data_IF_978890536195
#
_entry.id   IF_978890536195
#
_cell.length_a   1.000
_cell.length_b   1.000
_cell.length_c   1.000
_cell.angle_alpha   90.00
_cell.angle_beta   90.00
_cell.angle_gamma   90.00
#
_symmetry.space_group_name_H-M   'P 1'
#
loop_
_entity.id
_entity.type
_entity.pdbx_description
1 polymer ?
#
# COMPACT_ATOMS: atom_id res chain seq x y z
N UNK A 1 21.73 -5.55 3.68
CA UNK A 1 21.56 -5.70 1.80
C UNK A 1 21.26 -4.60 1.50
N UNK A 2 21.52 -3.56 0.93
CA UNK A 2 21.47 -2.57 0.11
C UNK A 2 20.19 -2.75 -0.48
N UNK A 3 19.13 -1.84 -0.58
CA UNK A 3 18.10 -2.08 -2.10
C UNK A 3 18.16 -0.57 -2.50
N UNK A 4 17.71 -1.09 -4.01
CA UNK A 4 18.18 -0.23 -4.78
C UNK A 4 16.83 0.99 -4.69
N UNK A 5 17.40 2.40 -4.51
CA UNK A 5 16.49 3.22 -4.72
C UNK A 5 15.68 3.40 -6.09
N UNK A 6 14.70 2.51 -6.40
CA UNK A 6 13.95 2.87 -7.83
C UNK A 6 12.88 4.24 -7.53
N UNK A 7 13.26 5.12 -8.21
CA UNK A 7 12.44 5.83 -8.76
C UNK A 7 12.89 7.29 -7.62
N UNK A 8 14.00 7.85 -8.34
CA UNK A 8 14.18 9.27 -8.20
C UNK A 8 12.58 10.48 -8.43
N UNK A 9 12.34 11.21 -7.62
CA UNK A 9 11.46 12.11 -8.02
C UNK A 9 11.11 12.77 -8.58
N UNK A 10 12.03 12.78 -9.91
CA UNK A 10 12.53 14.04 -10.80
C UNK A 10 11.47 14.15 -12.20
N UNK A 11 11.23 12.89 -12.97
CA UNK A 11 10.47 12.62 -13.80
C UNK A 11 9.24 12.30 -14.32
N UNK A 12 8.49 13.34 -14.10
CA UNK A 12 7.26 13.43 -14.36
C UNK A 12 6.90 15.17 -14.85
N UNK A 13 7.56 15.61 -16.22
CA UNK A 13 7.66 16.77 -17.30
C UNK A 13 6.61 16.35 -17.85
N UNK A 14 5.35 16.23 -18.06
CA UNK A 14 4.42 16.04 -19.46
C UNK A 14 5.05 16.66 -20.24
N UNK A 15 5.67 15.67 -21.47
CA UNK A 15 5.37 15.95 -23.03
C UNK A 15 4.40 15.01 -23.53
N UNK A 16 3.52 15.62 -24.03
CA UNK A 16 2.26 15.18 -25.50
C UNK A 16 3.23 14.48 -26.28
N UNK A 17 3.09 12.37 -25.86
CA UNK A 17 3.33 11.75 -27.14
C UNK A 17 2.35 11.33 -27.71
N UNK A 18 2.47 11.78 -29.19
CA UNK A 18 1.20 11.76 -30.11
C UNK A 18 0.77 10.11 -29.88
N UNK A 19 -0.32 9.47 -30.02
CA UNK A 19 -0.57 8.46 -29.83
C UNK A 19 -0.69 7.74 -31.48
N UNK A 20 0.32 6.80 -31.60
CA UNK A 20 0.32 5.81 -32.89
C UNK A 20 -0.69 5.27 -33.57
N UNK A 21 -0.94 5.81 -34.57
CA UNK A 21 -2.50 5.28 -35.13
C UNK A 21 -2.24 3.39 -35.49
N UNK A 22 -3.94 3.41 -35.36
CA UNK A 22 -4.76 2.16 -35.92
C UNK A 22 -3.54 0.74 -36.07
N UNK A 23 -3.63 0.47 -34.85
CA UNK A 23 -3.94 -1.06 -34.94
C UNK A 23 -5.43 -1.39 -34.78
N UNK A 24 -6.18 -2.03 -35.00
CA UNK A 24 -7.51 -2.72 -34.67
C UNK A 24 -7.39 -2.83 -33.05
N UNK A 25 -8.89 -2.51 -32.57
CA UNK A 25 -8.85 -2.41 -31.28
C UNK A 25 -8.42 -3.98 -29.93
N UNK A 26 -8.93 -4.49 -30.99
CA UNK A 26 -9.02 -6.42 -30.79
C UNK A 26 -7.38 -7.13 -30.89
N UNK A 27 -6.83 -6.49 -31.67
CA UNK A 27 -5.20 -6.86 -31.72
C UNK A 27 -3.94 -6.50 -30.86
N UNK A 28 -4.55 -4.88 -30.42
CA UNK A 28 -4.05 -4.23 -29.24
C UNK A 28 -4.34 -4.82 -28.49
N UNK A 29 -5.20 -4.79 -28.02
CA UNK A 29 -5.57 -5.34 -26.27
C UNK A 29 -4.80 -7.01 -26.47
N UNK A 30 -5.10 -8.24 -27.25
CA UNK A 30 -4.45 -8.90 -26.87
C UNK A 30 -2.71 -9.24 -27.23
N UNK A 31 -2.07 -8.23 -27.84
CA UNK A 31 -1.14 -8.13 -27.50
C UNK A 31 -0.52 -7.20 -26.39
N UNK A 32 -1.45 -6.39 -25.51
CA UNK A 32 -1.54 -6.05 -24.07
C UNK A 32 -1.16 -6.93 -23.20
N UNK A 33 -2.27 -8.18 -23.31
CA UNK A 33 -3.07 -9.15 -22.40
C UNK A 33 -1.34 -10.26 -22.54
N UNK A 34 -0.67 -10.45 -23.99
CA UNK A 34 0.53 -11.67 -23.73
C UNK A 34 1.85 -10.53 -23.52
N UNK A 35 1.90 -9.08 -23.34
CA UNK A 35 2.97 -8.53 -23.20
C UNK A 35 2.84 -8.52 -21.07
N UNK A 36 1.49 -8.49 -20.85
CA UNK A 36 1.08 -8.40 -19.27
C UNK A 36 1.40 -9.97 -18.69
N UNK A 37 0.92 -10.90 -19.25
CA UNK A 37 1.16 -12.22 -18.95
C UNK A 37 2.54 -12.56 -19.01
N UNK A 38 3.64 -12.55 -19.65
CA UNK A 38 5.18 -12.54 -20.09
C UNK A 38 6.20 -11.83 -19.32
N UNK A 39 5.40 -10.85 -18.84
CA UNK A 39 6.11 -10.20 -18.10
C UNK A 39 6.09 -10.45 -16.45
N UNK A 40 4.60 -10.93 -16.39
CA UNK A 40 4.35 -11.38 -14.78
C UNK A 40 5.44 -12.82 -14.66
N UNK A 41 5.13 -13.20 -15.89
CA UNK A 41 5.62 -14.74 -15.65
C UNK A 41 7.05 -14.49 -15.56
N UNK A 42 8.00 -13.68 -15.88
CA UNK A 42 9.26 -13.52 -15.83
C UNK A 42 9.42 -12.65 -14.00
N UNK A 43 8.72 -11.44 -14.14
CA UNK A 43 9.25 -11.01 -12.54
C UNK A 43 8.59 -11.70 -11.64
N UNK A 44 7.65 -12.41 -11.29
CA UNK A 44 6.78 -13.32 -10.36
C UNK A 44 8.03 -14.62 -9.88
N UNK A 45 8.63 -14.60 -9.19
CA UNK A 45 9.79 -15.43 -8.60
C UNK A 45 9.14 -16.14 -7.03
N UNK A 46 8.17 -15.88 -6.53
CA UNK A 46 7.75 -15.96 -5.29
C UNK A 46 6.24 -16.71 -5.06
N UNK A 47 5.75 -15.62 -6.16
CA UNK A 47 4.01 -15.92 -6.08
C UNK A 47 3.56 -16.36 -7.27
N UNK A 48 2.41 -16.52 -7.19
CA UNK A 48 1.46 -16.68 -8.27
C UNK A 48 1.90 -16.01 -9.34
N UNK A 49 1.86 -15.66 -10.68
CA UNK A 49 2.01 -14.43 -11.39
C UNK A 49 0.59 -13.59 -12.10
N UNK A 50 -0.59 -14.36 -11.34
CA UNK A 50 -1.56 -13.88 -11.38
C UNK A 50 -1.87 -12.67 -10.70
N UNK A 51 -1.47 -12.40 -9.65
CA UNK A 51 -1.62 -11.20 -8.61
C UNK A 51 -0.95 -10.38 -9.55
N UNK A 52 0.30 -10.26 -9.83
CA UNK A 52 1.10 -8.87 -10.77
C UNK A 52 0.21 -8.85 -12.35
N UNK A 53 -0.48 -9.92 -12.86
CA UNK A 53 -1.07 -9.66 -14.25
C UNK A 53 -2.95 -8.56 -13.80
N UNK A 54 -3.15 -8.71 -12.82
CA UNK A 54 -4.23 -8.45 -11.81
C UNK A 54 -4.20 -6.72 -11.86
N UNK A 55 -2.95 -6.64 -10.63
CA UNK A 55 -2.70 -5.35 -10.74
C UNK A 55 -2.19 -4.77 -11.94
N UNK A 56 -1.19 -5.25 -12.87
CA UNK A 56 -0.93 -4.63 -14.16
C UNK A 56 -1.99 -4.20 -14.78
N UNK A 57 -3.30 -5.11 -15.12
CA UNK A 57 -4.33 -4.67 -15.76
C UNK A 57 -5.05 -3.56 -15.17
N UNK A 58 -5.20 -3.11 -14.03
CA UNK A 58 -6.12 -2.36 -13.12
C UNK A 58 -4.98 -1.03 -13.30
N UNK A 59 -3.92 -1.14 -13.48
CA UNK A 59 -3.21 0.34 -14.26
C UNK A 59 -3.77 0.56 -15.78
N UNK A 60 -3.70 -0.73 -16.64
CA UNK A 60 -4.35 -0.15 -17.87
C UNK A 60 -5.07 -0.05 -17.93
N UNK A 61 -6.47 -0.81 -17.32
CA UNK A 61 -7.98 -0.05 -17.56
C UNK A 61 -8.10 1.42 -17.30
N UNK A 62 -7.26 1.82 -15.62
CA UNK A 62 -7.45 3.21 -15.75
C UNK A 62 -6.27 4.08 -16.54
N UNK A 63 -5.64 3.95 -17.25
CA UNK A 63 -4.89 4.29 -18.33
C UNK A 63 -6.03 4.67 -19.51
N UNK A 64 -6.88 3.69 -20.14
CA UNK A 64 -7.84 3.68 -20.89
C UNK A 64 -9.15 4.30 -20.33
N UNK A 65 -9.38 4.93 -19.26
CA UNK A 65 -10.36 5.36 -18.72
C UNK A 65 -10.85 7.00 -18.79
N UNK A 66 -11.27 7.62 -18.26
CA UNK A 66 -11.40 8.84 -17.97
C UNK A 66 -10.72 9.40 -17.01
N UNK A 67 -10.31 8.76 -16.23
CA UNK A 67 -8.78 8.83 -15.10
C UNK A 67 -8.13 10.09 -15.72
N UNK A 68 -7.55 11.07 -14.45
CA UNK A 68 -6.95 11.76 -14.34
C UNK A 68 -5.75 11.70 -14.26
N UNK A 69 -4.60 12.57 -14.06
CA UNK A 69 -3.14 12.67 -13.96
C UNK A 69 -3.21 12.64 -12.22
N UNK A 70 -4.02 13.10 -11.56
CA UNK A 70 -3.81 13.03 -10.00
C UNK A 70 -4.54 11.81 -9.55
N UNK A 71 -5.73 11.02 -10.19
CA UNK A 71 -6.05 9.78 -10.15
C UNK A 71 -4.96 9.15 -10.06
N UNK A 72 -4.03 8.89 -11.33
CA UNK A 72 -2.75 8.34 -11.21
C UNK A 72 -1.97 8.34 -9.84
N UNK A 73 -1.69 9.67 -9.77
CA UNK A 73 -0.89 10.22 -8.77
C UNK A 73 -1.32 9.43 -7.38
N UNK A 74 -2.69 9.43 -7.18
CA UNK A 74 -3.10 8.88 -5.83
C UNK A 74 -2.88 6.93 -6.09
N UNK A 75 -3.10 6.53 -6.89
CA UNK A 75 -2.54 5.21 -7.45
C UNK A 75 -1.65 4.73 -7.32
N UNK A 76 -0.75 5.46 -7.74
CA UNK A 76 1.10 4.82 -7.98
C UNK A 76 1.44 5.40 -6.17
N UNK A 77 1.30 6.47 -5.09
CA UNK A 77 1.04 6.58 -4.36
C UNK A 77 0.70 5.68 -3.22
N UNK A 78 -0.49 5.50 -3.26
CA UNK A 78 -1.25 4.41 -2.40
C UNK A 78 -0.34 3.26 -2.03
N UNK A 79 0.01 2.64 -3.29
CA UNK A 79 0.53 1.71 -3.70
C UNK A 79 2.11 1.21 -3.24
N UNK A 80 2.67 2.44 -3.18
CA UNK A 80 3.96 2.83 -2.76
C UNK A 80 3.78 2.66 -1.46
N UNK A 81 2.62 3.15 -0.65
CA UNK A 81 2.87 3.39 1.33
C UNK A 81 2.31 1.62 0.93
N UNK A 82 1.61 0.95 0.89
CA UNK A 82 0.88 -0.08 0.62
C UNK A 82 2.70 -1.27 0.76
N UNK A 83 2.82 -1.50 -0.33
CA UNK A 83 4.15 -1.75 -0.10
C UNK A 83 5.16 -1.47 0.92
N UNK A 84 5.45 -0.58 1.30
CA UNK A 84 6.71 0.34 1.97
C UNK A 84 5.79 -0.85 3.62
N UNK A 85 4.52 -0.65 3.68
CA UNK A 85 3.82 -1.24 5.26
C UNK A 85 4.15 -2.31 5.04
N UNK A 86 3.95 -2.87 3.99
CA UNK A 86 3.91 -5.13 4.12
C UNK A 86 5.71 -5.30 4.27
N UNK A 87 6.13 -4.33 3.61
CA UNK A 87 7.95 -4.92 4.12
C UNK A 87 8.25 -4.47 5.48
N UNK A 88 7.64 -3.28 5.63
CA UNK A 88 7.45 -3.09 7.67
C UNK A 88 6.99 -4.73 8.56
N UNK A 89 5.97 -4.51 8.26
CA UNK A 89 5.06 -5.68 8.43
C UNK A 89 5.66 -7.41 8.43
N UNK A 90 6.14 -7.59 7.47
CA UNK A 90 6.89 -8.67 6.68
C UNK A 90 7.39 -9.72 8.12
N UNK A 91 8.38 -9.05 8.88
CA UNK A 91 8.68 -9.87 9.83
C UNK A 91 7.94 -10.49 11.04
N UNK A 92 6.67 -9.74 11.01
CA UNK A 92 5.66 -9.61 12.22
C UNK A 92 4.68 -9.88 12.16
N UNK A 93 4.50 -11.32 10.53
CA UNK A 93 3.58 -11.75 10.03
C UNK A 93 2.55 -13.15 11.17
N UNK A 94 3.48 -13.37 11.63
CA UNK A 94 3.06 -14.56 12.61
C UNK A 94 2.80 -13.74 13.75
N UNK A 95 2.65 -12.69 14.23
CA UNK A 95 2.20 -12.11 15.49
C UNK A 95 1.27 -11.54 15.13
N UNK A 96 0.12 -11.93 16.74
CA UNK A 96 -1.18 -11.63 16.51
C UNK A 96 -1.63 -9.95 16.34
N UNK A 97 -2.39 -9.32 15.97
CA UNK A 97 -2.04 -7.58 16.05
C UNK A 97 -3.95 -6.72 16.67
N UNK A 98 -3.54 -6.06 17.57
CA UNK A 98 -4.48 -5.39 18.02
C UNK A 98 -4.58 -3.97 17.24
N UNK A 99 -5.35 -3.23 16.94
CA UNK A 99 -5.14 -1.86 16.85
C UNK A 99 -6.31 -1.51 17.63
N UNK A 100 -5.46 0.03 18.05
CA UNK A 100 -6.39 0.85 18.79
C UNK A 100 -6.28 2.29 18.21
N UNK A 101 -8.19 2.49 18.37
CA UNK A 101 -8.42 3.73 18.36
C UNK A 101 -9.59 4.78 19.22
N UNK A 102 -8.86 5.69 19.71
CA UNK A 102 -9.79 6.82 20.33
C UNK A 102 -9.46 8.22 20.40
N UNK A 103 -10.10 8.81 21.14
CA UNK A 103 -10.32 10.14 21.14
C UNK A 103 -8.86 11.10 21.13
N UNK A 104 -8.61 12.10 20.60
CA UNK A 104 -6.99 12.60 20.82
C UNK A 104 -7.45 13.51 21.87
N UNK A 105 -7.99 13.70 22.43
CA UNK A 105 -8.74 14.71 22.85
C UNK A 105 -8.64 14.41 24.62
N UNK A 106 -9.00 13.40 25.34
CA UNK A 106 -8.68 12.51 26.12
C UNK A 106 -6.91 12.86 26.80
N UNK A 107 -6.93 13.34 28.31
CA UNK A 107 -6.14 13.55 28.91
C UNK A 107 -5.43 12.58 30.09
N UNK A 108 -4.45 12.41 29.94
CA UNK A 108 -3.60 11.32 30.68
C UNK A 108 -4.05 11.21 32.33
N UNK A 109 -4.84 11.90 32.78
CA UNK A 109 -5.37 12.26 34.06
C UNK A 109 -6.96 12.05 34.02
N UNK A 110 -7.62 11.16 33.16
CA UNK A 110 -8.69 10.27 33.12
C UNK A 110 -8.50 9.02 32.46
N UNK A 111 -10.05 8.53 33.70
CA UNK A 111 -10.15 7.17 33.73
C UNK A 111 -10.03 6.03 32.53
N UNK A 112 -9.97 6.77 31.36
CA UNK A 112 -10.38 5.93 29.44
C UNK A 112 -8.76 5.78 29.70
N UNK A 113 -8.49 7.51 29.65
CA UNK A 113 -6.81 6.93 29.13
C UNK A 113 -6.28 5.81 30.34
N UNK A 114 -6.56 5.61 31.41
CA UNK A 114 -5.61 4.49 32.19
C UNK A 114 -5.90 3.21 31.42
N UNK A 115 -7.37 3.40 31.32
CA UNK A 115 -7.90 2.01 31.01
C UNK A 115 -7.44 1.66 29.79
N UNK A 116 -6.98 2.79 28.53
CA UNK A 116 -6.32 1.74 27.53
C UNK A 116 -4.89 1.53 27.31
N UNK A 117 -4.27 2.40 28.72
CA UNK A 117 -2.80 1.95 28.85
C UNK A 117 -3.08 0.43 28.95
N UNK A 118 -3.73 0.35 30.25
CA UNK A 118 -3.89 -1.23 30.75
C UNK A 118 -3.74 -2.33 30.11
N UNK A 119 -5.12 -1.79 28.82
CA UNK A 119 -5.60 -2.52 28.02
C UNK A 119 -4.55 -3.28 26.90
N UNK A 120 -3.65 -2.10 26.48
CA UNK A 120 -2.81 -2.44 25.69
C UNK A 120 -1.19 -3.17 26.25
N UNK A 121 -1.03 -2.67 27.49
CA UNK A 121 -0.06 -3.81 28.29
C UNK A 121 -0.46 -4.95 28.14
N UNK A 122 -1.51 -5.69 28.89
CA UNK A 122 -1.84 -6.63 28.76
C UNK A 122 -2.09 -7.27 27.74
N UNK A 123 -2.67 -6.87 26.71
CA UNK A 123 -2.55 -7.54 25.58
C UNK A 123 -0.80 -7.71 25.05
N UNK A 124 -0.12 -6.40 25.07
CA UNK A 124 1.00 -6.96 24.48
C UNK A 124 2.04 -8.34 25.20
N UNK A 125 1.67 -8.70 27.03
CA UNK A 125 2.16 -9.85 27.40
C UNK A 125 1.61 -11.25 27.35
N UNK A 126 0.19 -10.92 26.46
CA UNK A 126 -0.11 -12.07 25.79
C UNK A 126 0.14 -12.07 23.93
N UNK A 127 1.27 -11.50 24.13
CA UNK A 127 2.17 -11.35 23.33
C UNK A 127 1.38 -11.02 21.36
N UNK A 128 0.33 -9.82 21.72
CA UNK A 128 0.25 -9.55 20.39
C UNK A 128 0.66 -7.95 20.42
N UNK A 129 0.94 -7.49 19.58
CA UNK A 129 1.52 -6.42 18.70
C UNK A 129 0.41 -5.88 18.98
N UNK A 130 0.78 -4.51 19.51
CA UNK A 130 -0.58 -3.45 19.46
C UNK A 130 -0.18 -2.26 18.81
N UNK A 131 -1.18 -1.50 17.61
CA UNK A 131 -0.83 -0.69 17.03
C UNK A 131 -1.88 0.31 16.68
N UNK A 132 -1.36 1.80 16.68
CA UNK A 132 -2.03 2.58 16.83
C UNK A 132 -2.20 3.67 15.65
N UNK A 133 -2.62 4.71 15.55
CA UNK A 133 -2.44 5.91 14.29
C UNK A 133 -1.13 6.96 15.33
N UNK A 134 -1.16 6.43 16.31
CA UNK A 134 0.32 7.68 16.78
C UNK A 134 -0.14 9.24 17.16
N UNK A 135 -1.60 9.45 17.27
CA UNK A 135 -1.80 10.19 17.84
C UNK A 135 -2.16 10.24 19.51
N UNK A 136 -2.49 11.74 20.21
CA UNK A 136 -2.18 11.82 21.53
C UNK A 136 -3.34 11.03 21.87
N UNK A 137 -3.84 11.05 23.57
CA UNK A 137 -4.91 10.82 24.26
C UNK A 137 -5.04 8.93 24.16
N UNK A 138 -6.45 8.80 23.73
CA UNK A 138 -6.05 6.81 24.27
C UNK A 138 -5.15 6.37 22.97
N UNK A 139 -4.70 7.00 21.80
CA UNK A 139 -3.58 6.30 21.39
C UNK A 139 -2.06 6.60 21.87
N UNK A 140 -1.93 7.33 21.98
CA UNK A 140 -0.87 7.38 22.89
C UNK A 140 -0.85 6.63 24.47
N UNK A 141 -1.78 6.34 24.97
CA UNK A 141 -2.39 5.61 26.21
C UNK A 141 -1.76 4.39 26.11
N UNK A 142 -1.91 3.34 24.64
CA UNK A 142 -1.87 2.46 24.20
C UNK A 142 -0.94 2.39 23.55
N UNK A 143 0.60 3.22 23.62
CA UNK A 143 1.40 3.03 23.15
C UNK A 143 3.01 3.26 23.89
N UNK A 144 2.51 3.53 25.54
CA UNK A 144 2.87 3.80 26.88
C UNK A 144 2.97 2.22 27.45
#
# INVERSE_FOLDING_TARGET
MKHPDFLDNRDFTGEDKKRPSTMSMDSSYQALEGAVKKLSEIASTRHDPRYLQEYIKTGINMAQSAASDHDFTVLIRSGREMYRANCVFAPYRHIRKISVFGSARIRNDEPAYETAREFAREASEHGYMVITGGGPGIMQAANE
#
